data_IF_687316935858
#
_entry.id   IF_687316935858
#
_cell.length_a   1.000
_cell.length_b   1.000
_cell.length_c   1.000
_cell.angle_alpha   90.00
_cell.angle_beta   90.00
_cell.angle_gamma   90.00
#
_symmetry.space_group_name_H-M   'P 1'
#
loop_
_entity.id
_entity.type
_entity.pdbx_description
1 polymer ?
#
# COMPACT_ATOMS: atom_id res chain seq x y z
N UNK A 1 20.88 5.58 -12.97
CA UNK A 1 20.10 5.70 -12.34
C UNK A 1 18.91 4.36 -12.42
N UNK A 2 18.69 4.19 -11.52
CA UNK A 2 17.55 2.89 -11.76
C UNK A 2 16.53 3.13 -13.21
N UNK A 3 15.93 2.62 -13.39
CA UNK A 3 14.68 2.58 -14.16
C UNK A 3 13.88 1.64 -13.49
N UNK A 4 12.97 2.17 -12.96
CA UNK A 4 11.98 1.51 -12.54
C UNK A 4 10.88 1.81 -13.24
N UNK A 5 9.83 0.46 -13.18
CA UNK A 5 8.31 0.38 -13.97
C UNK A 5 7.59 0.02 -12.99
N UNK A 6 6.51 0.88 -13.29
CA UNK A 6 5.40 0.36 -12.49
C UNK A 6 4.47 0.06 -13.77
N UNK A 7 3.61 -1.20 -13.43
CA UNK A 7 2.32 -1.30 -14.30
C UNK A 7 1.59 -1.83 -13.48
N UNK A 8 0.21 -1.08 -13.03
CA UNK A 8 -0.76 -1.15 -12.10
C UNK A 8 -1.74 -2.55 -12.42
N UNK A 9 -2.08 -3.42 -12.19
CA UNK A 9 -3.42 -4.03 -12.18
C UNK A 9 -4.54 -3.56 -10.82
N UNK A 10 -5.61 -3.70 -12.09
CA UNK A 10 -7.01 -3.73 -11.18
C UNK A 10 -7.75 -4.78 -11.41
N UNK A 11 -8.32 -6.06 -10.14
CA UNK A 11 -8.87 -7.03 -10.77
C UNK A 11 -8.73 -7.41 -12.18
N UNK A 12 -7.53 -7.81 -12.30
CA UNK A 12 -6.81 -8.17 -13.68
C UNK A 12 -6.92 -7.56 -15.14
N UNK A 13 -7.50 -6.02 -14.81
CA UNK A 13 -7.52 -4.97 -15.49
C UNK A 13 -5.82 -4.48 -15.42
N UNK A 14 -5.68 -3.20 -16.83
CA UNK A 14 -4.16 -2.51 -16.39
C UNK A 14 -5.31 -1.48 -16.22
N UNK A 15 -4.20 -0.19 -15.35
CA UNK A 15 -4.87 0.85 -15.18
C UNK A 15 -3.82 2.00 -15.72
N UNK A 16 -3.07 1.28 -16.70
CA UNK A 16 -2.02 1.92 -17.89
C UNK A 16 -3.32 3.05 -18.99
N UNK A 17 -4.15 3.55 -18.80
CA UNK A 17 -4.41 4.39 -19.15
C UNK A 17 -5.03 5.92 -18.40
N UNK A 18 -4.51 5.57 -17.38
CA UNK A 18 -4.48 6.62 -16.40
C UNK A 18 -3.29 7.79 -16.57
N UNK A 19 -3.41 8.88 -16.98
CA UNK A 19 -2.60 9.60 -17.08
C UNK A 19 -1.89 10.04 -15.82
N UNK A 20 -0.58 10.40 -16.14
CA UNK A 20 0.53 10.70 -15.05
C UNK A 20 -0.26 11.73 -13.61
N UNK A 21 -1.15 12.38 -14.74
CA UNK A 21 -1.53 13.64 -13.88
C UNK A 21 -2.55 13.23 -12.77
N UNK A 22 -3.53 11.97 -13.19
CA UNK A 22 -4.44 11.59 -12.20
C UNK A 22 -3.89 10.35 -11.51
N UNK A 23 -2.60 9.74 -11.55
CA UNK A 23 -1.84 9.13 -10.28
C UNK A 23 -1.65 9.87 -9.98
N UNK A 24 -1.06 11.01 -9.70
CA UNK A 24 -0.04 12.20 -8.84
C UNK A 24 -1.31 12.58 -8.16
N UNK A 25 -2.51 12.90 -8.55
CA UNK A 25 -3.58 13.13 -7.75
C UNK A 25 -4.06 12.32 -6.89
N UNK A 26 -3.67 10.88 -7.77
CA UNK A 26 -4.27 10.07 -6.83
C UNK A 26 -3.52 9.69 -5.14
N UNK A 27 -1.92 9.51 -5.52
CA UNK A 27 -1.28 9.71 -4.41
C UNK A 27 -1.61 11.08 -3.49
N UNK A 28 -1.53 12.15 -4.16
CA UNK A 28 -2.02 13.62 -3.36
C UNK A 28 -2.57 14.10 -2.68
N UNK A 29 -4.10 13.46 -3.22
CA UNK A 29 -5.77 13.80 -2.84
C UNK A 29 -5.90 11.93 -2.61
N UNK A 30 -5.00 11.37 -1.84
CA UNK A 30 -5.82 9.82 -1.51
C UNK A 30 -6.27 9.87 -0.24
N UNK A 31 -6.86 11.32 -0.08
CA UNK A 31 -7.46 10.54 1.51
C UNK A 31 -8.69 11.33 1.46
N UNK A 32 -9.77 10.49 1.76
CA UNK A 32 -10.99 10.78 2.08
C UNK A 32 -11.40 10.57 3.34
N UNK A 33 -12.32 11.64 3.64
CA UNK A 33 -12.71 11.71 5.22
C UNK A 33 -14.25 11.76 5.32
N UNK A 34 -14.90 10.40 5.40
CA UNK A 34 -15.85 10.41 6.08
C UNK A 34 -16.04 11.31 7.55
N UNK A 35 -17.65 10.52 8.20
CA UNK A 35 -17.68 11.81 9.22
C UNK A 35 -16.98 11.20 10.07
N UNK A 36 -16.46 9.76 10.66
CA UNK A 36 -15.39 9.60 11.99
C UNK A 36 -14.49 8.92 11.40
N UNK A 37 -13.77 8.96 10.29
CA UNK A 37 -12.73 8.38 9.99
C UNK A 37 -11.93 8.47 8.69
N UNK A 38 -10.87 8.10 8.45
CA UNK A 38 -10.00 8.68 7.41
C UNK A 38 -9.47 7.63 6.32
N UNK A 39 -9.28 7.62 5.15
CA UNK A 39 -9.30 6.66 4.55
C UNK A 39 -7.90 6.98 3.48
N UNK A 40 -6.60 6.33 3.65
CA UNK A 40 -5.54 6.46 3.04
C UNK A 40 -4.94 5.66 2.03
N UNK A 41 -4.82 6.18 1.02
CA UNK A 41 -4.08 5.21 0.02
C UNK A 41 -2.75 5.20 -0.40
N UNK A 42 -1.98 4.53 0.10
CA UNK A 42 -0.74 4.01 0.10
C UNK A 42 -0.38 3.82 -1.70
N UNK A 43 1.04 4.56 -1.88
CA UNK A 43 1.76 4.54 -2.98
C UNK A 43 2.56 3.77 -2.83
N UNK A 44 3.58 3.56 -3.46
CA UNK A 44 5.09 2.53 -3.74
C UNK A 44 6.25 3.11 -2.72
N UNK A 45 5.60 4.52 -2.67
CA UNK A 45 6.92 5.43 -1.69
C UNK A 45 6.10 5.31 -0.19
N UNK A 46 5.12 4.63 0.24
CA UNK A 46 5.25 5.00 1.54
C UNK A 46 5.75 3.15 1.94
N UNK A 47 5.76 2.41 1.07
CA UNK A 47 6.44 1.02 1.64
C UNK A 47 7.78 0.68 1.20
N UNK A 48 8.45 -0.32 1.82
CA UNK A 48 9.34 -0.92 2.01
C UNK A 48 9.45 -1.95 0.74
N UNK A 49 10.27 -1.53 -0.38
CA UNK A 49 9.56 -2.38 -1.58
C UNK A 49 10.93 -2.77 -1.57
N UNK A 50 11.90 -3.07 -1.45
CA UNK A 50 13.13 -4.00 -1.14
C UNK A 50 12.48 -5.52 -0.52
N UNK A 51 11.29 -5.69 0.21
CA UNK A 51 10.61 -6.31 1.36
C UNK A 51 10.08 -7.34 0.55
N UNK A 52 9.48 -6.83 -0.39
CA UNK A 52 8.52 -7.57 -1.43
C UNK A 52 9.13 -8.57 -2.17
N UNK A 53 10.82 -8.36 -2.56
CA UNK A 53 11.35 -9.86 -2.86
C UNK A 53 11.56 -10.74 -2.35
N UNK A 54 11.00 -10.99 -1.32
CA UNK A 54 11.50 -12.32 -0.26
C UNK A 54 9.72 -12.74 0.24
N UNK A 55 8.58 -11.94 -0.47
CA UNK A 55 7.51 -12.71 -0.11
C UNK A 55 6.64 -12.46 -1.16
N UNK A 56 7.04 -12.97 -2.55
CA UNK A 56 6.31 -13.30 -3.60
C UNK A 56 5.35 -14.36 -3.56
N UNK A 57 5.67 -15.59 -2.78
CA UNK A 57 4.50 -16.12 -2.64
C UNK A 57 3.41 -15.87 -2.06
N UNK A 58 3.31 -14.70 -0.61
CA UNK A 58 2.38 -14.73 0.00
C UNK A 58 1.63 -13.42 -1.05
N UNK A 59 2.29 -12.55 -1.56
CA UNK A 59 1.83 -11.71 -2.51
C UNK A 59 0.86 -12.33 -3.69
N UNK A 60 1.76 -13.42 -4.39
CA UNK A 60 0.67 -13.86 -5.50
C UNK A 60 -0.67 -14.41 -4.93
N UNK A 61 -0.39 -15.31 -4.18
CA UNK A 61 -1.97 -15.20 -3.61
C UNK A 61 -2.89 -14.30 -3.30
N UNK A 62 -2.66 -13.00 -3.20
CA UNK A 62 -3.64 -11.66 -3.03
C UNK A 62 -3.69 -10.81 -4.35
N UNK A 63 -5.21 -10.59 -4.53
CA UNK A 63 -5.96 -10.16 -4.82
C UNK A 63 -6.47 -8.67 -4.52
N UNK A 64 -7.09 -7.20 -5.64
CA UNK A 64 -7.58 -6.16 -5.16
C UNK A 64 -8.85 -6.50 -3.86
N UNK A 65 -9.28 -6.13 -3.04
CA UNK A 65 -10.17 -6.17 -2.54
C UNK A 65 -9.96 -7.33 -0.73
N UNK A 66 -8.79 -8.06 -1.15
CA UNK A 66 -8.84 -8.48 0.17
C UNK A 66 -8.04 -7.66 1.16
N UNK A 67 -8.64 -8.62 2.24
CA UNK A 67 -8.43 -7.87 3.97
C UNK A 67 -7.47 -8.53 4.06
N UNK A 68 -6.45 -7.40 4.36
CA UNK A 68 -5.08 -8.14 5.36
C UNK A 68 -5.61 -7.25 6.74
N UNK A 69 -4.03 -7.62 7.92
CA UNK A 69 -4.19 -7.69 9.31
C UNK A 69 -3.09 -7.16 9.54
N UNK A 70 -3.34 -5.58 10.12
CA UNK A 70 -2.31 -4.61 10.29
C UNK A 70 -1.17 -5.49 11.27
N UNK A 71 -0.14 -4.85 11.08
CA UNK A 71 1.27 -4.95 12.12
C UNK A 71 1.51 -4.01 12.37
N UNK A 72 2.53 -3.94 13.54
CA UNK A 72 3.38 -2.82 13.60
C UNK A 72 4.36 -2.15 12.82
N UNK A 73 4.44 -3.18 11.82
CA UNK A 73 5.61 -2.81 10.83
C UNK A 73 5.33 -2.35 9.47
N UNK A 74 3.75 -3.14 8.94
CA UNK A 74 3.42 -3.48 8.12
C UNK A 74 1.99 -4.32 7.98
N UNK A 75 2.12 -5.42 6.80
CA UNK A 75 0.26 -5.62 7.12
C UNK A 75 0.45 -7.65 7.14
N UNK A 76 -0.18 -8.11 7.32
CA UNK A 76 -0.01 -9.66 7.41
C UNK A 76 -1.04 -10.02 6.51
N UNK A 77 -1.35 -11.28 6.21
CA UNK A 77 -2.50 -11.87 5.44
C UNK A 77 -3.17 -12.99 6.79
N UNK A 78 -4.45 -13.42 6.36
CA UNK A 78 -4.93 -14.23 7.58
C UNK A 78 -4.07 -15.39 8.24
N UNK A 79 -2.77 -16.22 7.64
CA UNK A 79 -2.25 -16.87 8.18
C UNK A 79 -1.00 -16.40 8.90
N UNK A 80 -1.31 -14.85 9.10
CA UNK A 80 -0.23 -14.45 10.03
C UNK A 80 1.34 -13.84 9.59
N UNK A 81 1.42 -14.39 7.60
CA UNK A 81 2.75 -14.52 7.29
C UNK A 81 2.63 -12.39 6.65
N UNK A 82 3.75 -11.93 6.81
CA UNK A 82 4.02 -10.41 6.23
C UNK A 82 3.73 -10.64 4.85
N UNK A 83 2.75 -9.70 4.42
CA UNK A 83 2.91 -8.82 3.08
C UNK A 83 3.40 -8.27 1.92
N UNK A 84 3.18 -7.04 3.72
CA UNK A 84 4.04 -5.26 3.00
C UNK A 84 4.64 -5.13 4.54
N UNK A 85 5.40 -3.91 4.14
CA UNK A 85 6.15 -3.57 5.34
C UNK A 85 6.41 -2.15 4.55
N UNK A 86 5.78 -1.22 5.50
CA UNK A 86 5.38 -0.06 5.91
C UNK A 86 6.78 0.76 5.33
N UNK A 87 7.10 1.55 4.65
CA UNK A 87 8.40 2.74 5.18
C UNK A 87 8.68 3.56 6.07
N UNK A 88 10.08 3.42 6.65
CA UNK A 88 10.10 4.56 7.68
C UNK A 88 9.64 5.71 8.17
N UNK A 89 9.09 6.15 6.82
CA UNK A 89 8.67 7.73 6.57
C UNK A 89 7.42 7.40 7.16
N UNK A 90 6.61 6.15 6.36
CA UNK A 90 5.51 6.15 6.39
C UNK A 90 4.99 6.28 8.08
N UNK A 91 5.80 4.85 8.78
CA UNK A 91 5.70 4.95 10.32
C UNK A 91 5.52 6.01 10.98
N UNK A 92 6.58 6.90 10.70
CA UNK A 92 6.41 8.31 11.26
C UNK A 92 5.06 8.57 11.21
N UNK A 93 4.82 8.83 9.96
CA UNK A 93 3.32 9.36 9.63
C UNK A 93 1.67 9.05 10.29
N UNK A 94 2.26 7.83 10.47
CA UNK A 94 0.91 6.81 11.52
C UNK A 94 1.55 6.97 12.41
N UNK A 95 2.45 7.63 12.95
CA UNK A 95 2.68 8.33 14.52
C UNK A 95 1.88 9.07 14.65
N UNK A 96 2.20 9.96 13.90
CA UNK A 96 1.61 11.61 13.74
C UNK A 96 -0.06 11.68 13.66
N UNK A 97 -0.71 10.64 12.94
CA UNK A 97 -1.79 10.45 13.00
C UNK A 97 -2.39 10.25 14.49
N UNK A 98 -1.58 8.94 14.98
CA UNK A 98 -1.84 8.80 16.17
C UNK A 98 -2.13 9.40 17.21
N UNK A 99 -0.93 10.71 16.80
CA UNK A 99 -1.04 12.07 17.62
C UNK A 99 -2.13 12.70 17.55
N UNK A 100 -2.67 12.59 16.19
CA UNK A 100 -3.94 13.64 16.45
C UNK A 100 -5.34 12.83 16.38
N UNK A 101 -5.09 11.33 17.11
CA UNK A 101 -6.43 10.98 18.11
C UNK A 101 -7.01 10.17 16.39
N UNK A 102 -6.29 9.56 15.57
CA UNK A 102 -6.54 8.72 14.85
C UNK A 102 -5.49 7.52 14.77
N UNK A 103 -6.49 6.50 14.86
CA UNK A 103 -6.14 4.83 15.08
C UNK A 103 -6.37 3.73 13.96
N UNK A 104 -5.56 2.85 13.48
CA UNK A 104 -5.33 2.32 12.05
C UNK A 104 -6.65 1.14 12.71
N UNK A 105 -7.15 0.74 11.84
CA UNK A 105 -8.42 -0.14 12.46
C UNK A 105 -8.37 -1.13 11.54
N UNK A 106 -8.33 -0.68 9.49
CA UNK A 106 -8.35 -1.63 9.16
C UNK A 106 -7.55 -1.63 7.76
N UNK A 107 -7.39 -2.63 6.78
CA UNK A 107 -6.45 -2.44 6.05
C UNK A 107 -7.00 -3.50 4.71
N UNK A 108 -6.53 -3.28 3.37
CA UNK A 108 -7.35 -4.19 2.18
C UNK A 108 -6.37 -3.71 1.52
N UNK A 109 -6.05 -4.68 0.13
CA UNK A 109 -5.24 -4.20 -1.15
C UNK A 109 -5.89 -3.63 -1.83
N UNK A 110 -5.63 -2.73 -2.22
CA UNK A 110 -5.81 -1.56 -3.50
C UNK A 110 -5.64 -2.05 -4.81
N UNK A 111 -4.43 -2.09 -4.53
CA UNK A 111 -3.70 -2.64 -6.10
C UNK A 111 -2.56 -3.03 -6.26
N UNK A 112 -2.64 -4.26 -7.04
CA UNK A 112 -1.55 -5.28 -6.97
C UNK A 112 -0.46 -4.64 -8.43
N UNK A 113 0.86 -4.15 -8.16
CA UNK A 113 1.27 -3.60 -9.01
C UNK A 113 2.51 -4.42 -9.36
N UNK A 114 3.06 -4.05 -10.78
CA UNK A 114 4.51 -4.98 -10.83
C UNK A 114 5.70 -3.66 -11.08
N UNK A 115 6.37 -4.31 -10.13
CA UNK A 115 7.94 -3.03 -10.33
C UNK A 115 8.80 -4.12 -10.75
N UNK A 116 9.30 -3.66 -12.06
CA UNK A 116 10.52 -3.90 -12.60
C UNK A 116 12.22 -3.16 -11.99
N UNK A 117 13.27 -4.04 -11.79
CA UNK A 117 14.30 -3.54 -11.26
C UNK A 117 15.10 -3.76 -12.51
N UNK A 118 15.50 -3.11 -13.60
CA UNK A 118 16.03 -3.23 -15.15
C UNK A 118 17.60 -3.40 -14.36
N UNK A 119 18.19 -2.81 -13.38
CA UNK A 119 19.48 -3.17 -12.82
C UNK A 119 19.28 -4.52 -12.42
N UNK A 120 18.51 -4.93 -12.32
CA UNK A 120 18.89 -6.67 -11.80
C UNK A 120 18.10 -7.33 -12.68
N UNK A 121 17.28 -6.72 -13.71
CA UNK A 121 16.08 -7.67 -14.64
C UNK A 121 15.39 -8.10 -13.50
N UNK A 122 14.91 -8.28 -12.38
CA UNK A 122 14.09 -8.65 -11.23
C UNK A 122 12.60 -7.81 -11.52
N UNK A 123 11.62 -8.58 -11.94
CA UNK A 123 10.31 -7.78 -11.80
C UNK A 123 9.78 -8.73 -10.40
N UNK A 124 8.98 -7.93 -9.62
CA UNK A 124 8.56 -8.14 -8.29
C UNK A 124 6.76 -7.82 -8.34
N UNK A 125 6.16 -8.28 -7.81
CA UNK A 125 4.86 -7.57 -7.71
C UNK A 125 4.74 -7.02 -5.78
N UNK A 126 4.54 -6.01 -5.86
CA UNK A 126 4.39 -5.12 -4.84
C UNK A 126 2.51 -5.18 -4.46
N UNK A 127 2.06 -5.06 -2.95
CA UNK A 127 0.73 -4.45 -2.80
C UNK A 127 0.93 -3.17 -2.16
N UNK A 128 -0.25 -2.50 -3.25
CA UNK A 128 -0.77 -0.85 -2.81
C UNK A 128 -1.50 -1.14 -1.73
N UNK A 129 -1.32 -1.02 -0.44
CA UNK A 129 -2.81 -1.22 0.48
C UNK A 129 -3.48 0.23 0.69
N UNK A 130 -4.78 0.22 0.93
CA UNK A 130 -5.88 1.55 1.36
C UNK A 130 -6.12 0.56 3.05
N UNK A 131 -5.88 1.95 3.55
CA UNK A 131 -5.73 2.04 5.45
C UNK A 131 -6.52 2.94 5.86
N UNK A 132 -7.53 2.24 6.79
CA UNK A 132 -8.76 3.05 7.40
C UNK A 132 -8.79 3.25 8.66
N UNK A 133 -8.72 4.49 8.81
CA UNK A 133 -8.37 5.15 10.41
C UNK A 133 -9.47 5.51 11.11
N UNK A 134 -9.78 5.30 12.25
CA UNK A 134 -11.01 5.99 12.88
C UNK A 134 -10.14 6.98 13.96
N UNK A 135 -11.20 7.97 13.85
CA UNK A 135 -10.84 9.00 15.09
C UNK A 135 -11.02 8.36 16.38
N UNK A 136 -10.32 8.59 17.50
CA UNK A 136 -11.08 7.79 18.55
C UNK A 136 -11.61 9.49 19.43
N UNK A 137 -11.92 9.30 20.20
CA UNK A 137 -13.14 10.46 21.22
C UNK A 137 -12.48 10.28 22.44
N UNK A 138 -11.98 11.00 23.26
CA UNK A 138 -11.79 11.13 24.40
C UNK A 138 -13.05 11.79 25.16
#
# INVERSE_FOLDING_TARGET
RAKQKLTIHLNGNYLNNFKTEELERIENHNIFQPSSGLAVHLSHRDLYLGYFKYIQKQVNALISGDSIVISEEGCKNDRGEMVLKFSKKFLERITELKNKGFELKEAKVNFIVHWTDEDKKIEVKIVLPELHFEKTYN
#
